data_IF_228959247778
#
_entry.id   IF_228959247778
#
_cell.length_a   1.000
_cell.length_b   1.000
_cell.length_c   1.000
_cell.angle_alpha   90.00
_cell.angle_beta   90.00
_cell.angle_gamma   90.00
#
_symmetry.space_group_name_H-M   'P 1'
#
loop_
_entity.id
_entity.type
_entity.pdbx_description
1 polymer ?
#
# COMPACT_ATOMS: atom_id res chain seq x y z
N UNK A 1 64.49 -10.15 -27.58
CA UNK A 1 63.68 -9.32 -26.68
C UNK A 1 62.36 -9.07 -27.09
N UNK A 2 61.60 -10.14 -26.21
CA UNK A 2 59.94 -9.98 -26.27
C UNK A 2 59.02 -9.44 -26.23
N UNK A 3 58.09 -9.31 -26.97
CA UNK A 3 56.95 -8.05 -26.58
C UNK A 3 56.06 -9.01 -25.90
N UNK A 4 55.35 -8.44 -25.13
CA UNK A 4 54.80 -8.18 -24.01
C UNK A 4 52.82 -9.35 -24.77
N UNK A 5 52.42 -10.18 -24.09
CA UNK A 5 50.98 -10.36 -24.60
C UNK A 5 50.16 -11.29 -23.09
N UNK A 6 50.14 -9.65 -22.45
CA UNK A 6 49.04 -9.72 -21.16
C UNK A 6 47.69 -8.40 -21.06
N UNK A 7 47.46 -8.27 -22.01
CA UNK A 7 46.42 -7.47 -21.67
C UNK A 7 44.29 -7.67 -22.04
N UNK A 8 45.01 -9.37 -22.57
CA UNK A 8 43.40 -9.59 -23.02
C UNK A 8 42.19 -10.76 -22.12
N UNK A 9 42.79 -11.16 -21.40
CA UNK A 9 42.14 -11.93 -20.46
C UNK A 9 41.72 -11.39 -19.05
N UNK A 10 42.55 -10.03 -18.61
CA UNK A 10 41.65 -9.82 -17.44
C UNK A 10 40.08 -9.17 -17.19
N UNK A 11 39.80 -8.74 -18.42
CA UNK A 11 38.40 -8.08 -18.51
C UNK A 11 37.22 -8.77 -18.43
N UNK A 12 37.34 -9.98 -18.51
CA UNK A 12 35.72 -11.11 -18.81
C UNK A 12 35.16 -11.24 -17.49
N UNK A 13 36.70 -11.78 -16.56
CA UNK A 13 36.45 -12.73 -15.34
C UNK A 13 35.93 -11.35 -14.15
N UNK A 14 35.37 -10.55 -14.51
CA UNK A 14 34.59 -9.47 -13.41
C UNK A 14 32.89 -9.24 -13.50
N UNK A 15 32.15 -9.92 -14.54
CA UNK A 15 31.02 -9.38 -14.91
C UNK A 15 30.07 -10.84 -14.03
N UNK A 16 30.88 -12.17 -14.27
CA UNK A 16 30.25 -13.35 -13.66
C UNK A 16 30.22 -13.03 -12.27
N UNK A 17 31.16 -13.35 -11.36
CA UNK A 17 31.40 -13.02 -10.24
C UNK A 17 31.01 -11.97 -9.20
N UNK A 18 30.15 -11.10 -9.82
CA UNK A 18 29.19 -10.00 -9.45
C UNK A 18 27.73 -10.42 -9.35
N UNK A 19 27.33 -11.30 -10.54
CA UNK A 19 26.23 -12.00 -10.63
C UNK A 19 25.45 -12.84 -9.58
N UNK A 20 26.88 -13.43 -8.94
CA UNK A 20 26.64 -14.77 -7.94
C UNK A 20 26.42 -13.92 -6.05
N UNK A 21 26.56 -12.72 -5.68
CA UNK A 21 26.77 -12.13 -5.15
C UNK A 21 25.22 -11.60 -4.91
N UNK A 22 24.27 -11.30 -5.91
CA UNK A 22 23.03 -10.58 -6.11
C UNK A 22 21.92 -11.54 -5.89
N UNK A 23 21.90 -13.19 -6.45
CA UNK A 23 21.47 -14.26 -6.08
C UNK A 23 21.35 -14.28 -4.43
N UNK A 24 22.03 -14.15 -3.65
CA UNK A 24 21.93 -14.21 -2.22
C UNK A 24 21.20 -12.98 -1.02
N UNK A 25 21.04 -11.60 -2.21
CA UNK A 25 19.97 -11.00 -1.20
C UNK A 25 18.72 -11.42 -0.32
N UNK A 26 18.66 -11.70 0.63
CA UNK A 26 17.35 -12.22 1.08
C UNK A 26 16.20 -11.38 0.21
N UNK A 27 15.52 -12.24 -0.74
CA UNK A 27 13.79 -11.10 -0.93
C UNK A 27 13.35 -10.69 0.78
N UNK A 28 14.07 -9.27 1.20
CA UNK A 28 13.33 -9.37 2.33
C UNK A 28 11.49 -9.27 2.05
N UNK A 29 11.13 -10.50 2.24
CA UNK A 29 9.57 -10.64 2.41
C UNK A 29 9.09 -9.31 2.97
N UNK A 30 7.72 -8.93 2.10
CA UNK A 30 7.17 -7.63 2.84
C UNK A 30 5.84 -8.82 3.47
N UNK A 31 6.62 -9.45 4.99
CA UNK A 31 5.54 -9.70 5.31
C UNK A 31 3.76 -9.10 5.57
N UNK A 32 3.00 -9.08 5.25
CA UNK A 32 1.60 -8.21 5.45
C UNK A 32 1.73 -7.36 6.83
N UNK A 33 2.11 -6.65 6.81
CA UNK A 33 1.89 -5.37 7.65
C UNK A 33 0.98 -5.99 8.70
N UNK A 34 -0.53 -5.67 7.97
CA UNK A 34 -1.31 -6.22 8.46
C UNK A 34 -1.71 -7.57 9.91
N UNK A 35 -0.70 -8.06 9.30
CA UNK A 35 -0.68 -9.54 9.83
C UNK A 35 -0.07 -9.58 11.34
N UNK A 36 0.93 -8.29 10.87
CA UNK A 36 1.71 -8.52 12.58
C UNK A 36 0.56 -7.93 13.52
N UNK A 37 0.21 -7.14 12.92
CA UNK A 37 -0.74 -6.16 14.63
C UNK A 37 -2.22 -7.28 14.44
N UNK A 38 -2.67 -7.90 13.06
CA UNK A 38 -3.75 -8.88 13.39
C UNK A 38 -4.26 -9.32 14.65
N UNK A 39 -3.03 -9.93 15.61
CA UNK A 39 -3.47 -10.49 16.70
C UNK A 39 -3.64 -9.61 17.47
N UNK A 40 -2.99 -8.89 17.78
CA UNK A 40 -3.52 -7.68 18.43
C UNK A 40 -4.50 -6.74 19.11
N UNK A 41 -5.30 -6.38 17.16
CA UNK A 41 -7.02 -6.24 16.91
C UNK A 41 -7.34 -7.52 17.25
N UNK A 42 -7.11 -8.43 17.41
CA UNK A 42 -8.31 -9.84 17.63
C UNK A 42 -8.67 -9.32 19.04
N UNK A 43 -7.42 -9.67 19.79
CA UNK A 43 -7.36 -9.60 21.29
C UNK A 43 -8.61 -8.27 21.97
N UNK A 44 -8.08 -6.91 21.31
CA UNK A 44 -8.64 -5.87 21.95
C UNK A 44 -10.14 -4.92 21.38
N UNK A 45 -9.98 -5.43 19.69
CA UNK A 45 -10.73 -4.64 19.25
C UNK A 45 -11.41 -5.35 18.75
N UNK A 46 -11.92 -6.05 17.54
CA UNK A 46 -12.59 -6.34 16.70
C UNK A 46 -13.91 -7.26 17.52
N UNK A 47 -14.40 -7.00 18.58
CA UNK A 47 -14.84 -7.63 19.73
C UNK A 47 -15.99 -6.15 19.17
N UNK A 48 -15.97 -5.40 19.18
CA UNK A 48 -16.48 -4.05 19.04
C UNK A 48 -16.60 -3.44 17.58
N UNK A 49 -15.44 -3.91 17.41
CA UNK A 49 -14.95 -3.23 15.75
C UNK A 49 -15.02 -4.18 14.79
N UNK A 50 -16.13 -5.15 14.54
CA UNK A 50 -16.07 -6.14 13.63
C UNK A 50 -17.33 -6.79 13.33
N UNK A 51 -17.21 -7.60 12.30
CA UNK A 51 -18.73 -8.02 12.14
C UNK A 51 -19.85 -8.08 12.28
N UNK A 52 -20.60 -8.13 12.77
CA UNK A 52 -22.15 -7.65 13.23
C UNK A 52 -22.13 -6.41 14.17
N UNK A 53 -20.93 -6.01 15.00
CA UNK A 53 -20.78 -5.00 15.51
C UNK A 53 -19.41 -3.91 14.93
N UNK A 54 -20.32 -2.84 14.41
CA UNK A 54 -19.08 -1.92 13.62
C UNK A 54 -19.40 -0.69 14.26
N UNK A 55 -18.51 -0.37 15.67
CA UNK A 55 -18.95 1.06 17.10
C UNK A 55 -18.02 1.75 15.57
N UNK A 56 -18.47 3.16 15.42
CA UNK A 56 -18.07 4.07 14.41
C UNK A 56 -17.91 3.64 13.09
N UNK A 57 -18.54 2.63 12.66
CA UNK A 57 -18.45 2.07 11.27
C UNK A 57 -17.38 1.77 11.05
N UNK A 58 -16.56 1.10 11.70
CA UNK A 58 -15.14 0.28 12.10
C UNK A 58 -15.11 -1.55 11.71
N UNK A 59 -14.57 -1.92 10.74
CA UNK A 59 -14.51 -3.00 10.56
C UNK A 59 -12.80 -3.63 10.53
N UNK A 60 -12.08 -3.99 11.62
CA UNK A 60 -10.74 -4.24 11.84
C UNK A 60 -10.25 -5.43 11.31
N UNK A 61 -11.14 -6.16 11.32
CA UNK A 61 -11.20 -7.35 10.81
C UNK A 61 -10.18 -8.05 9.42
N UNK A 62 -9.86 -7.09 8.42
CA UNK A 62 -9.19 -7.38 7.22
C UNK A 62 -8.77 -5.34 7.36
N UNK A 63 -7.29 -6.03 6.19
CA UNK A 63 -6.33 -4.28 6.03
C UNK A 63 -7.51 -3.51 5.25
N UNK A 64 -8.77 -3.96 4.28
CA UNK A 64 -9.20 -3.27 3.26
C UNK A 64 -10.39 -2.33 4.64
N UNK A 65 -10.82 -3.01 5.06
CA UNK A 65 -11.69 -1.91 6.20
C UNK A 65 -10.71 -1.05 7.70
N UNK A 66 -9.56 -1.71 7.64
CA UNK A 66 -8.38 -0.74 8.67
C UNK A 66 -8.41 0.18 8.01
N UNK A 67 -8.22 0.47 6.35
CA UNK A 67 -7.82 1.95 5.57
C UNK A 67 -8.94 2.31 5.28
N UNK A 68 -10.03 1.89 5.34
CA UNK A 68 -11.28 2.81 4.51
C UNK A 68 -12.30 3.85 6.29
N UNK A 69 -11.21 3.24 7.29
CA UNK A 69 -11.92 3.97 8.64
C UNK A 69 -12.98 3.63 8.97
N UNK A 70 -13.87 5.01 9.29
CA UNK A 70 -14.84 4.58 10.17
C UNK A 70 -15.96 5.72 9.66
N UNK A 71 -16.98 6.16 10.66
CA UNK A 71 -17.77 7.19 10.35
C UNK A 71 -16.86 8.60 10.48
N UNK A 72 -16.11 8.39 11.35
CA UNK A 72 -15.08 9.62 11.37
C UNK A 72 -13.72 9.73 10.86
N UNK A 73 -13.61 9.01 9.10
CA UNK A 73 -12.48 8.87 8.50
C UNK A 73 -11.81 7.84 9.49
N UNK A 74 -10.35 8.23 8.33
CA UNK A 74 -9.14 7.40 8.56
C UNK A 74 -8.86 7.29 10.42
N UNK A 75 -8.52 6.14 10.73
CA UNK A 75 -8.67 6.02 12.01
C UNK A 75 -6.85 6.06 12.42
N UNK A 76 -5.89 6.05 11.81
CA UNK A 76 -4.40 6.20 11.78
C UNK A 76 -4.35 7.27 10.47
N UNK A 77 -2.65 7.96 10.68
CA UNK A 77 -2.28 8.24 9.51
C UNK A 77 -0.74 7.84 9.61
N UNK A 78 -0.23 7.02 8.63
CA UNK A 78 0.87 6.23 8.17
C UNK A 78 2.04 6.99 8.19
N UNK A 79 3.12 6.16 9.40
CA UNK A 79 3.97 6.56 9.64
C UNK A 79 4.34 8.10 10.57
N UNK A 80 2.88 8.25 11.08
CA UNK A 80 2.72 9.86 12.13
C UNK A 80 1.75 9.46 13.06
N UNK A 81 2.39 8.35 14.16
CA UNK A 81 1.57 7.69 15.30
C UNK A 81 0.76 8.96 16.06
N UNK A 82 1.25 10.07 16.33
CA UNK A 82 0.85 11.32 16.88
C UNK A 82 -0.02 12.34 16.54
N UNK A 83 -0.46 11.94 14.72
CA UNK A 83 -1.75 12.44 14.18
C UNK A 83 -2.68 11.42 14.29
N UNK A 84 -2.32 9.99 15.17
CA UNK A 84 -3.31 9.04 14.76
C UNK A 84 -4.12 9.23 15.79
N UNK A 85 -5.68 9.09 15.39
CA UNK A 85 -6.75 9.22 17.03
C UNK A 85 -5.97 7.32 17.22
N UNK A 86 -6.19 6.32 16.40
CA UNK A 86 -5.81 4.89 17.25
C UNK A 86 -5.61 4.93 17.81
N UNK A 87 -3.88 5.96 18.06
CA UNK A 87 -2.84 5.66 19.05
C UNK A 87 -3.70 6.89 20.59
N UNK A 88 -3.69 7.82 20.09
CA UNK A 88 -4.33 8.68 21.21
C UNK A 88 -5.59 8.26 22.35
N UNK A 89 -6.43 7.38 21.47
CA UNK A 89 -7.58 6.47 22.31
C UNK A 89 -6.97 5.54 23.04
N UNK A 90 -5.92 5.14 22.90
CA UNK A 90 -5.37 3.96 23.74
C UNK A 90 -4.72 3.85 24.98
N UNK A 91 -3.95 5.67 25.65
CA UNK A 91 -3.94 5.78 26.31
C UNK A 91 -4.94 6.51 27.70
N UNK A 92 -4.54 6.12 28.82
CA UNK A 92 -5.26 6.37 30.01
C UNK A 92 -5.58 7.56 29.42
N UNK A 93 -6.70 8.48 30.18
CA UNK A 93 -7.34 9.59 30.45
C UNK A 93 -7.80 10.23 29.08
N UNK A 94 -7.85 8.86 28.04
CA UNK A 94 -8.73 9.45 26.08
C UNK A 94 -9.91 9.86 26.71
N UNK A 95 -10.48 11.31 26.27
CA UNK A 95 -11.75 10.57 26.35
C UNK A 95 -13.00 10.00 25.75
N UNK A 96 -12.08 9.26 24.64
CA UNK A 96 -12.58 8.58 24.32
C UNK A 96 -11.95 7.40 24.25
N UNK A 97 -11.61 6.46 25.71
CA UNK A 97 -10.62 5.04 26.10
C UNK A 97 -10.78 4.37 25.32
N UNK A 98 -9.94 3.56 24.44
CA UNK A 98 -10.43 2.39 23.99
C UNK A 98 -8.95 1.07 24.40
N UNK A 99 -9.38 0.32 25.00
CA UNK A 99 -10.89 -0.82 24.76
C UNK A 99 -11.46 -0.31 26.05
N UNK A 100 -12.81 0.06 25.96
CA UNK A 100 -13.81 0.79 26.93
C UNK A 100 -13.55 -0.02 28.03
N UNK A 101 -13.05 -1.47 28.17
CA UNK A 101 -13.08 -2.52 29.12
C UNK A 101 -11.88 -2.95 29.32
N UNK A 102 -11.21 -2.06 30.35
CA UNK A 102 -9.64 -2.87 30.33
C UNK A 102 -8.84 -1.64 29.85
N UNK A 103 -7.85 -2.01 29.47
CA UNK A 103 -6.13 -1.05 29.52
C UNK A 103 -5.13 -1.51 28.89
N UNK A 104 -4.95 -1.27 27.82
CA UNK A 104 -3.79 -2.10 27.21
C UNK A 104 -2.60 -1.81 27.63
N UNK A 105 -1.98 -2.53 28.13
CA UNK A 105 0.09 -2.30 28.72
C UNK A 105 0.29 -1.56 27.97
N UNK A 106 1.66 -0.86 28.40
CA UNK A 106 2.69 -0.01 27.92
C UNK A 106 3.51 -0.77 26.61
N UNK A 107 3.60 -1.68 26.56
CA UNK A 107 4.33 -2.69 25.49
C UNK A 107 3.29 -2.90 24.11
N UNK A 108 2.09 -3.66 24.75
CA UNK A 108 0.88 -2.99 23.48
C UNK A 108 0.70 -1.81 22.66
N UNK A 109 1.07 -1.14 23.50
CA UNK A 109 0.47 0.79 22.95
C UNK A 109 1.92 1.11 21.99
N UNK A 110 2.62 0.72 22.90
CA UNK A 110 4.40 0.86 21.96
C UNK A 110 4.36 0.19 20.75
N UNK A 111 4.14 -1.25 20.40
CA UNK A 111 3.61 -2.13 19.52
C UNK A 111 3.07 -1.19 18.56
N UNK A 112 2.04 -1.02 18.88
CA UNK A 112 0.48 -0.19 17.82
C UNK A 112 1.47 0.83 17.45
N UNK A 113 2.51 2.21 18.33
CA UNK A 113 2.83 3.19 17.64
C UNK A 113 4.05 2.55 17.13
N UNK A 114 4.89 1.61 17.11
CA UNK A 114 5.60 1.28 16.24
C UNK A 114 5.34 0.77 14.72
N UNK A 115 3.82 0.27 14.66
CA UNK A 115 3.08 -0.36 13.54
C UNK A 115 2.68 0.51 12.53
N UNK A 116 1.83 1.78 13.20
CA UNK A 116 1.97 2.73 12.25
C UNK A 116 3.26 3.81 11.44
N UNK A 117 4.32 3.66 12.76
CA UNK A 117 5.15 4.13 12.26
C UNK A 117 5.79 3.93 10.69
N UNK A 118 6.00 2.12 11.31
CA UNK A 118 6.35 1.41 10.09
C UNK A 118 5.49 1.55 8.58
N UNK A 119 4.26 1.61 8.83
CA UNK A 119 2.99 1.41 8.25
C UNK A 119 3.28 1.86 6.85
N UNK A 120 3.35 1.17 6.01
CA UNK A 120 3.92 1.81 4.38
C UNK A 120 2.53 0.76 3.37
N UNK A 121 1.74 1.74 3.12
CA UNK A 121 0.46 1.28 2.31
C UNK A 121 0.83 1.88 0.59
N UNK A 122 1.49 1.30 0.09
CA UNK A 122 1.30 1.62 -0.94
C UNK A 122 0.03 0.93 -1.85
N UNK A 123 -0.76 1.44 -2.68
CA UNK A 123 -1.87 1.48 -3.29
C UNK A 123 -1.02 1.00 -4.55
N UNK A 124 -1.02 -0.39 -4.70
CA UNK A 124 -0.61 -1.01 -6.69
C UNK A 124 -1.64 -0.34 -7.30
N UNK A 125 -1.04 0.98 -7.80
CA UNK A 125 -2.15 1.92 -8.29
C UNK A 125 -1.17 0.80 -9.96
N UNK A 126 -2.35 0.16 -9.97
CA UNK A 126 -2.65 -0.80 -11.57
C UNK A 126 -2.53 0.13 -11.92
N UNK A 127 -1.51 0.28 -13.46
CA UNK A 127 -1.93 0.95 -14.35
C UNK A 127 -2.67 1.82 -15.07
N UNK A 128 -2.18 3.31 -14.29
CA UNK A 128 -2.57 4.61 -15.47
C UNK A 128 -1.14 5.31 -15.80
N UNK A 129 -0.51 4.34 -16.17
CA UNK A 129 0.72 5.17 -17.53
C UNK A 129 0.22 4.78 -18.56
N UNK A 130 -1.12 5.00 -18.84
CA UNK A 130 -1.77 4.46 -19.99
C UNK A 130 -2.56 5.53 -20.37
N UNK A 131 -2.61 6.73 -20.32
CA UNK A 131 -3.36 7.41 -20.64
C UNK A 131 -2.67 8.74 -21.35
N UNK A 132 -1.60 9.26 -20.87
CA UNK A 132 -0.71 10.36 -21.42
C UNK A 132 -0.10 9.87 -22.76
N UNK A 133 0.60 8.51 -22.73
CA UNK A 133 1.17 8.26 -23.48
C UNK A 133 0.49 7.63 -25.30
N UNK A 134 -1.28 7.23 -25.03
CA UNK A 134 -1.75 7.24 -26.59
C UNK A 134 -1.84 9.18 -27.06
N UNK A 135 -1.64 9.94 -25.93
CA UNK A 135 -2.12 11.16 -26.93
C UNK A 135 -0.85 11.45 -27.91
N UNK A 136 0.36 11.52 -26.92
CA UNK A 136 1.49 11.95 -27.99
C UNK A 136 2.28 10.88 -28.88
N UNK A 137 1.79 9.88 -29.50
CA UNK A 137 1.87 9.24 -30.49
C UNK A 137 1.17 9.05 -31.61
N UNK A 138 -0.19 9.19 -31.24
CA UNK A 138 -0.85 9.26 -32.61
C UNK A 138 -0.86 10.02 -33.63
N UNK A 139 -0.37 9.63 -34.77
CA UNK A 139 -0.20 10.78 -35.67
C UNK A 139 -1.43 11.49 -36.14
N UNK A 140 -1.52 12.73 -36.48
CA UNK A 140 -2.39 13.60 -36.96
C UNK A 140 -3.41 13.48 -38.21
N UNK A 141 -2.84 12.12 -38.71
CA UNK A 141 -3.81 11.84 -39.92
C UNK A 141 -4.98 10.60 -39.20
N UNK A 142 -4.87 10.00 -38.18
CA UNK A 142 -6.43 9.30 -37.71
C UNK A 142 -7.66 10.12 -37.00
N UNK A 143 -7.35 11.47 -37.18
CA UNK A 143 -8.67 11.82 -37.03
C UNK A 143 -9.54 11.41 -37.59
N UNK A 144 -10.85 10.15 -36.72
CA UNK A 144 -11.56 10.09 -37.93
C UNK A 144 -12.47 11.41 -38.50
N UNK A 145 -12.39 11.57 -39.32
CA UNK A 145 -13.28 12.18 -40.56
C UNK A 145 -14.24 12.91 -39.99
N UNK A 146 -14.38 14.17 -39.42
CA UNK A 146 -16.02 14.56 -39.33
C UNK A 146 -16.93 14.12 -39.38
N UNK A 147 -17.15 13.50 -40.89
CA UNK A 147 -17.94 13.22 -41.89
C UNK A 147 -18.90 11.60 -41.10
N UNK A 148 -17.56 11.01 -40.32
CA UNK A 148 -18.11 9.34 -40.04
C UNK A 148 -19.18 9.56 -38.17
N UNK A 149 -18.56 10.32 -37.51
CA UNK A 149 -19.56 10.91 -36.10
C UNK A 149 -20.09 11.50 -36.75
N UNK A 150 -21.10 12.29 -37.66
CA UNK A 150 -22.64 12.33 -37.63
C UNK A 150 -23.33 11.20 -38.36
N UNK A 151 -22.95 9.94 -38.86
CA UNK A 151 -23.74 8.90 -39.50
C UNK A 151 -24.46 7.97 -37.86
N UNK A 152 -24.27 8.11 -36.59
CA UNK A 152 -24.17 6.83 -35.70
C UNK A 152 -24.76 7.90 -34.91
N UNK A 153 -25.20 9.24 -34.76
CA UNK A 153 -26.04 9.89 -33.77
C UNK A 153 -27.84 9.61 -33.89
N UNK A 154 -27.90 9.35 -34.91
CA UNK A 154 -29.43 9.05 -35.63
C UNK A 154 -29.81 7.74 -34.82
N UNK A 155 -29.53 6.59 -34.72
CA UNK A 155 -29.74 4.82 -34.56
C UNK A 155 -30.12 4.44 -33.03
N UNK A 156 -30.20 5.53 -32.16
CA UNK A 156 -30.45 4.86 -30.80
C UNK A 156 -31.91 6.07 -30.34
N UNK A 157 -32.64 5.74 -30.93
CA UNK A 157 -34.09 6.19 -30.46
C UNK A 157 -35.07 5.40 -31.20
N UNK A 158 -35.75 4.15 -30.68
CA UNK A 158 -36.92 3.67 -31.33
C UNK A 158 -36.89 1.86 -30.97
N UNK A 159 -37.22 1.37 -29.88
CA UNK A 159 -37.93 0.72 -29.13
C UNK A 159 -37.68 -0.05 -28.15
#
# INVERSE_FOLDING_TARGET
>A
MARSGWSAIVFEVKFHTIYLIFALLPSVGWAGQFDEIAPLLKEHCIKCHGGATKKGGLDLRSLKGLLEGGESGPIFVAGHPEKSRLISQLHPGADTHMPPKGQLSQAEIIRMQEWVTRFRYQEETSEDQGSEYLAETLPSDLSPDRAIVGALATARRCR
#
